data_IF_004200516935
#
_entry.id   IF_004200516935
#
_cell.length_a   1.000
_cell.length_b   1.000
_cell.length_c   1.000
_cell.angle_alpha   90.00
_cell.angle_beta   90.00
_cell.angle_gamma   90.00
#
_symmetry.space_group_name_H-M   'P 1'
#
loop_
_entity.id
_entity.type
_entity.pdbx_description
1 polymer ?
#
# COMPACT_ATOMS: atom_id res chain seq x y z
N UNK A 1 15.34 -7.26 6.05
CA UNK A 1 16.61 -8.27 5.25
C UNK A 1 17.09 -6.83 4.47
N UNK A 2 18.42 -6.97 4.23
CA UNK A 2 18.92 -5.18 4.19
C UNK A 2 18.42 -4.50 2.62
N UNK A 3 18.35 -5.54 1.53
CA UNK A 3 17.43 -5.00 0.53
C UNK A 3 16.16 -4.30 0.84
N UNK A 4 15.07 -4.08 2.14
CA UNK A 4 14.25 -3.56 2.45
C UNK A 4 14.61 -2.39 2.72
N UNK A 5 15.83 -1.85 3.95
CA UNK A 5 16.22 -0.68 4.13
C UNK A 5 16.44 0.20 3.19
N UNK A 6 17.52 -0.64 2.19
CA UNK A 6 17.83 -0.13 1.19
C UNK A 6 16.64 0.81 0.14
N UNK A 7 15.91 -0.03 0.15
CA UNK A 7 14.62 0.36 -0.67
C UNK A 7 13.42 1.33 -0.15
N UNK A 8 13.64 1.61 1.15
CA UNK A 8 12.86 2.05 2.13
C UNK A 8 13.59 3.66 1.89
N UNK A 9 14.81 3.30 1.97
CA UNK A 9 15.81 4.89 1.78
C UNK A 9 15.72 5.72 0.69
N UNK A 10 15.39 4.95 -0.70
CA UNK A 10 15.12 5.37 -2.27
C UNK A 10 14.09 5.84 -2.06
N UNK A 11 12.84 5.23 -1.46
CA UNK A 11 11.80 6.59 -1.26
C UNK A 11 11.86 7.05 -0.85
N UNK A 12 12.31 7.53 0.54
CA UNK A 12 12.49 8.50 0.67
C UNK A 12 13.57 9.77 0.52
N UNK A 13 14.59 9.05 -0.65
CA UNK A 13 14.87 10.25 -1.48
C UNK A 13 14.67 10.65 -2.69
N UNK A 14 13.25 9.83 -3.27
CA UNK A 14 12.61 10.13 -4.56
C UNK A 14 11.39 11.03 -4.07
N UNK A 15 10.46 11.08 -2.70
CA UNK A 15 9.83 11.92 -2.16
C UNK A 15 10.36 13.12 -1.60
N UNK A 16 11.73 12.89 -1.76
CA UNK A 16 12.37 14.35 -1.09
C UNK A 16 12.63 15.03 -2.30
N UNK A 17 12.72 14.22 -3.12
CA UNK A 17 13.43 15.34 -4.25
C UNK A 17 12.19 16.02 -5.45
N UNK A 18 11.20 15.45 -5.21
CA UNK A 18 9.45 15.85 -5.86
C UNK A 18 9.97 15.15 -7.44
N UNK A 19 10.58 14.31 -7.69
CA UNK A 19 10.50 14.19 -9.33
C UNK A 19 9.68 12.70 -9.60
N UNK A 20 8.83 12.34 -8.83
CA UNK A 20 7.59 11.16 -9.42
C UNK A 20 6.62 11.80 -9.30
N UNK A 21 6.26 12.97 -9.43
CA UNK A 21 4.53 13.23 -9.48
C UNK A 21 4.77 12.78 -10.95
N UNK A 22 3.87 10.93 -10.46
CA UNK A 22 2.87 10.67 -12.01
C UNK A 22 1.88 11.79 -11.71
N UNK A 23 1.06 12.23 -13.07
CA UNK A 23 0.23 12.58 -12.85
C UNK A 23 -1.05 12.29 -12.29
N UNK A 24 -1.57 12.80 -11.45
CA UNK A 24 -2.67 11.99 -10.46
C UNK A 24 -3.67 11.74 -11.37
N UNK A 25 -4.11 10.18 -11.51
CA UNK A 25 -5.07 9.56 -11.81
C UNK A 25 -6.55 9.72 -11.46
N UNK A 26 -7.52 9.36 -11.25
CA UNK A 26 -8.94 8.47 -10.85
C UNK A 26 -8.29 7.22 -10.81
N UNK A 27 -8.59 6.67 -9.39
CA UNK A 27 -8.06 5.56 -8.61
C UNK A 27 -9.04 5.15 -7.81
N UNK A 28 -9.46 4.00 -8.53
CA UNK A 28 -10.99 3.19 -7.66
C UNK A 28 -10.44 2.51 -5.93
N UNK A 29 -10.26 3.32 -4.97
CA UNK A 29 -9.56 2.83 -3.79
C UNK A 29 -10.03 1.46 -3.54
N UNK A 30 -11.21 1.45 -3.14
CA UNK A 30 -12.24 0.04 -3.30
C UNK A 30 -11.66 -1.24 -3.92
N UNK A 31 -11.52 -1.00 -5.35
CA UNK A 31 -10.67 -1.85 -6.04
C UNK A 31 -9.35 -2.58 -5.58
N UNK A 32 -8.14 -1.40 -5.30
CA UNK A 32 -6.80 -1.32 -5.09
C UNK A 32 -6.74 -1.52 -3.68
N UNK A 33 -7.48 -1.73 -2.86
CA UNK A 33 -7.21 -1.86 -1.50
C UNK A 33 -7.50 -3.85 -0.99
N UNK A 34 -8.64 -3.67 -1.82
CA UNK A 34 -8.83 -5.54 -2.33
C UNK A 34 -8.35 -6.55 -2.62
N UNK A 35 -7.53 -5.49 -4.31
CA UNK A 35 -6.64 -6.81 -4.92
C UNK A 35 -5.50 -6.79 -4.23
N UNK A 36 -5.15 -5.79 -2.94
CA UNK A 36 -3.22 -5.36 -2.24
C UNK A 36 -3.93 -6.66 -1.01
N UNK A 37 -4.90 -6.66 -0.40
CA UNK A 37 -5.75 -7.62 0.98
C UNK A 37 -5.61 -8.61 0.14
N UNK A 38 -5.84 -9.32 -0.65
CA UNK A 38 -6.37 -10.90 -1.66
C UNK A 38 -4.97 -10.86 -2.21
N UNK A 39 -3.48 -10.02 -1.96
CA UNK A 39 -2.19 -10.78 -2.49
C UNK A 39 -1.51 -11.02 -1.64
N UNK A 40 -1.79 -10.26 -0.21
CA UNK A 40 -1.43 -10.75 1.31
C UNK A 40 -1.95 -12.47 1.49
N UNK A 41 -2.97 -12.51 1.37
CA UNK A 41 -3.90 -13.79 1.76
C UNK A 41 -3.25 -14.76 0.94
N UNK A 42 -2.82 -14.54 -0.80
CA UNK A 42 -2.40 -15.59 -1.42
C UNK A 42 -0.94 -16.07 -0.44
N UNK A 43 0.05 -15.23 0.29
CA UNK A 43 1.02 -15.36 1.16
C UNK A 43 0.14 -16.04 2.72
N UNK A 44 -0.56 -16.71 2.94
CA UNK A 44 -1.49 -16.84 4.55
C UNK A 44 -1.07 -15.54 5.01
N UNK A 45 -1.41 -14.23 4.92
CA UNK A 45 -1.30 -13.36 5.68
C UNK A 45 -2.85 -12.90 5.49
N UNK A 46 -3.78 -12.83 6.36
CA UNK A 46 -5.10 -12.72 5.90
C UNK A 46 -4.88 -11.27 6.40
N UNK A 47 -6.00 -10.52 5.37
CA UNK A 47 -6.18 -8.90 5.73
C UNK A 47 -7.80 -8.79 5.74
N UNK A 48 -8.27 -8.33 6.51
CA UNK A 48 -9.88 -7.76 6.35
C UNK A 48 -10.35 -6.40 5.77
N UNK A 49 -10.65 -5.99 5.09
CA UNK A 49 -11.28 -5.57 4.14
C UNK A 49 -12.46 -4.72 4.81
N UNK A 50 -12.45 -3.45 5.17
CA UNK A 50 -13.42 -2.32 5.11
C UNK A 50 -13.31 -1.17 4.63
N UNK A 51 -14.37 -1.17 3.06
CA UNK A 51 -14.00 -0.22 2.08
C UNK A 51 -15.42 -0.07 1.85
N UNK A 52 -15.21 1.10 1.76
CA UNK A 52 -16.86 2.19 1.16
C UNK A 52 -17.07 2.01 -0.01
N UNK A 53 -17.57 1.43 -1.11
CA UNK A 53 -18.03 0.99 -2.66
C UNK A 53 -17.99 2.51 -2.99
N UNK A 54 -17.45 2.57 -4.03
CA UNK A 54 -16.93 3.15 -4.97
C UNK A 54 -16.15 4.29 -4.55
N UNK A 55 -15.68 4.16 -3.27
CA UNK A 55 -14.08 4.97 -2.60
C UNK A 55 -13.14 5.46 -3.73
N UNK A 56 -12.95 6.47 -4.00
CA UNK A 56 -12.23 6.88 -4.93
C UNK A 56 -11.15 7.96 -4.98
N UNK A 57 -10.01 8.30 -5.48
CA UNK A 57 -9.30 9.46 -5.10
C UNK A 57 -8.33 9.94 -6.34
N UNK A 58 -7.83 11.19 -6.55
CA UNK A 58 -6.79 11.77 -7.62
C UNK A 58 -5.44 11.21 -7.87
N UNK A 59 -4.82 10.37 -7.50
CA UNK A 59 -3.25 10.07 -7.29
C UNK A 59 -2.52 9.16 -8.04
N UNK A 60 -1.50 8.90 -8.02
CA UNK A 60 -0.56 7.79 -8.35
C UNK A 60 -0.99 6.42 -7.66
N UNK A 61 -1.64 5.44 -8.38
CA UNK A 61 -1.72 3.55 -8.09
C UNK A 61 -0.57 3.23 -7.77
N UNK A 62 0.46 3.41 -7.58
CA UNK A 62 1.26 2.89 -7.46
C UNK A 62 1.95 3.46 -6.03
N UNK A 63 1.70 4.60 -5.97
CA UNK A 63 2.03 5.32 -4.11
C UNK A 63 0.85 4.62 -3.41
N UNK A 64 0.04 4.76 -3.90
CA UNK A 64 -0.90 3.88 -2.81
C UNK A 64 -1.31 2.95 -2.25
N UNK A 65 -0.30 2.08 -3.34
CA UNK A 65 -0.59 0.89 -3.84
C UNK A 65 0.88 0.09 -2.65
N UNK A 66 1.51 1.30 -2.97
CA UNK A 66 3.28 1.39 -2.07
C UNK A 66 2.76 0.97 -0.44
N UNK A 67 2.42 2.15 -0.45
CA UNK A 67 1.41 2.87 0.90
C UNK A 67 1.07 1.61 1.69
N UNK A 68 -0.10 0.83 1.02
CA UNK A 68 -0.77 0.45 1.36
C UNK A 68 0.44 -1.36 1.80
N UNK A 69 1.04 -2.35 0.98
CA UNK A 69 1.80 -2.62 1.15
C UNK A 69 2.87 -2.39 2.52
N UNK A 70 3.26 -1.22 2.45
CA UNK A 70 4.40 -1.30 3.17
C UNK A 70 3.25 -1.21 4.74
N UNK A 71 2.04 -0.52 4.88
CA UNK A 71 1.87 -0.32 6.06
C UNK A 71 0.96 -1.93 6.15
N UNK A 72 0.36 -2.86 5.78
CA UNK A 72 -0.17 -4.45 5.74
C UNK A 72 0.82 -4.71 5.96
N UNK A 73 2.43 -4.41 5.65
CA UNK A 73 3.70 -5.43 6.00
C UNK A 73 3.99 -5.42 7.15
N UNK A 74 4.09 -4.72 7.48
CA UNK A 74 4.38 -3.49 9.14
C UNK A 74 3.47 -4.00 10.07
N UNK A 75 1.86 -4.24 9.50
CA UNK A 75 1.11 -4.51 10.50
C UNK A 75 1.24 -6.18 10.93
N UNK A 76 1.16 -6.79 9.96
CA UNK A 76 1.76 -8.44 10.40
C UNK A 76 3.19 -8.86 10.67
N UNK A 77 4.31 -7.38 10.46
CA UNK A 77 5.68 -7.77 11.23
C UNK A 77 5.79 -7.57 12.60
N UNK A 78 4.78 -6.30 13.42
CA UNK A 78 4.44 -5.82 14.68
C UNK A 78 3.32 -5.66 15.24
N UNK A 79 2.13 -5.82 14.30
CA UNK A 79 0.77 -5.78 15.01
C UNK A 79 0.32 -6.93 15.43
N UNK A 80 -0.92 -6.76 15.81
CA UNK A 80 -1.43 -8.07 16.71
C UNK A 80 -2.67 -8.62 15.44
N UNK A 81 -3.30 -9.69 15.28
CA UNK A 81 -4.34 -9.97 14.35
C UNK A 81 -5.53 -9.66 15.48
N UNK A 82 -6.86 -9.38 14.14
CA UNK A 82 -6.87 -9.44 13.25
C UNK A 82 -6.65 -8.33 12.58
N UNK A 83 -5.43 -7.99 10.87
CA UNK A 83 -5.28 -7.06 10.40
C UNK A 83 -6.26 -6.41 9.70
N UNK A 84 -6.65 -5.16 9.62
CA UNK A 84 -8.21 -4.75 8.72
C UNK A 84 -7.36 -3.26 8.44
N UNK A 85 -8.51 -3.08 7.42
CA UNK A 85 -8.05 -1.96 6.18
C UNK A 85 -8.87 -1.56 5.71
#
# INVERSE_FOLDING_TARGET
NLASLVEELLIAARLEQGEAAAEPIHVDLADLVRTVARDFGVTDRPVEVEVHEGLSTMSDPDAIRRILVNLLDNAHKYGAAPIRV
#
